data_IF_567531181982
#
_entry.id   IF_567531181982
#
_cell.length_a   1.000
_cell.length_b   1.000
_cell.length_c   1.000
_cell.angle_alpha   90.00
_cell.angle_beta   90.00
_cell.angle_gamma   90.00
#
_symmetry.space_group_name_H-M   'P 1'
#
loop_
_entity.id
_entity.type
_entity.pdbx_description
1 polymer ?
#
# COMPACT_ATOMS: atom_id res chain seq x y z
N UNK A 1 -2.16 -0.58 -22.56
CA UNK A 1 -3.03 -0.95 -23.49
C UNK A 1 -4.16 -0.24 -23.09
N UNK A 2 -5.27 0.66 -23.83
CA UNK A 2 -6.11 1.31 -23.39
C UNK A 2 -7.39 0.66 -23.94
N UNK A 3 -8.49 -0.50 -23.21
CA UNK A 3 -9.53 -1.14 -23.44
C UNK A 3 -10.58 0.17 -24.85
N UNK A 4 -10.92 0.21 -25.48
CA UNK A 4 -11.98 1.21 -26.01
C UNK A 4 -13.25 0.64 -26.64
N UNK A 5 -13.77 -1.15 -26.70
CA UNK A 5 -14.86 -1.59 -26.14
C UNK A 5 -14.26 -2.87 -25.26
N UNK A 6 -15.58 -3.51 -25.20
CA UNK A 6 -15.32 -4.50 -24.30
C UNK A 6 -15.61 -6.05 -25.36
N UNK A 7 -14.42 -7.01 -24.58
CA UNK A 7 -14.20 -7.80 -25.68
C UNK A 7 -13.05 -8.87 -24.84
N UNK A 8 -12.68 -9.89 -25.32
CA UNK A 8 -11.22 -10.72 -25.11
C UNK A 8 -10.26 -9.77 -25.15
N UNK A 9 -9.22 -10.42 -24.36
CA UNK A 9 -7.90 -9.78 -24.19
C UNK A 9 -6.84 -9.69 -25.31
N UNK A 10 -7.08 -10.83 -26.56
CA UNK A 10 -6.38 -11.54 -27.18
C UNK A 10 -7.16 -10.85 -28.64
N UNK A 11 -8.15 -10.45 -28.44
CA UNK A 11 -9.01 -9.16 -29.37
C UNK A 11 -8.06 -8.16 -29.95
N UNK A 12 -7.20 -8.16 -31.05
CA UNK A 12 -6.57 -6.97 -31.57
C UNK A 12 -7.76 -5.48 -31.80
N UNK A 13 -9.27 -5.66 -31.88
CA UNK A 13 -10.12 -5.10 -31.91
C UNK A 13 -10.49 -4.05 -30.85
N UNK A 14 -10.66 -4.59 -29.76
CA UNK A 14 -10.41 -4.26 -28.48
C UNK A 14 -9.51 -2.84 -27.85
N UNK A 15 -8.64 -2.93 -28.82
CA UNK A 15 -7.28 -1.96 -27.83
C UNK A 15 -7.47 -0.79 -29.18
N UNK A 16 -7.17 0.18 -28.30
CA UNK A 16 -6.65 1.40 -28.48
C UNK A 16 -5.42 1.70 -29.91
N UNK A 17 -5.35 1.52 -30.69
CA UNK A 17 -4.22 1.12 -31.65
C UNK A 17 -4.41 -0.43 -32.82
N UNK A 18 -5.28 -0.89 -32.12
CA UNK A 18 -5.91 -2.42 -32.85
C UNK A 18 -4.51 -3.47 -33.17
N UNK A 19 -4.27 -3.54 -31.66
CA UNK A 19 -3.25 -4.25 -31.52
C UNK A 19 -3.25 -5.43 -30.24
N UNK A 20 -3.55 -6.38 -30.14
CA UNK A 20 -3.41 -7.05 -28.86
C UNK A 20 -2.31 -6.96 -27.81
N UNK A 21 -2.44 -7.15 -26.46
CA UNK A 21 -1.46 -7.18 -25.72
C UNK A 21 -0.22 -8.33 -26.23
N UNK A 22 0.66 -7.88 -25.72
CA UNK A 22 2.03 -9.28 -25.84
C UNK A 22 2.98 -8.52 -25.22
N UNK A 23 3.98 -9.53 -25.33
CA UNK A 23 5.40 -9.21 -24.30
C UNK A 23 4.99 -8.66 -23.04
N UNK A 24 5.41 -7.98 -22.23
CA UNK A 24 5.43 -7.11 -20.79
C UNK A 24 4.46 -5.92 -20.98
N UNK A 25 3.25 -6.11 -20.73
CA UNK A 25 2.30 -4.89 -20.73
C UNK A 25 1.44 -4.59 -19.80
N UNK A 26 0.93 -3.36 -19.85
CA UNK A 26 -0.10 -2.77 -18.50
C UNK A 26 -1.60 -2.25 -19.36
N UNK A 27 -1.98 -2.76 -18.48
CA UNK A 27 -3.52 -2.19 -19.17
C UNK A 27 -4.42 -1.01 -18.28
N UNK A 28 -5.13 -0.64 -19.07
CA UNK A 28 -6.50 0.53 -18.13
C UNK A 28 -7.58 -0.11 -19.04
N UNK A 29 -8.26 -0.57 -17.78
CA UNK A 29 -10.14 -0.81 -18.47
C UNK A 29 -10.74 0.24 -17.89
N UNK A 30 -11.51 0.93 -18.99
CA UNK A 30 -11.98 2.13 -18.56
C UNK A 30 -13.67 1.89 -17.81
N UNK A 31 -14.46 2.82 -17.55
CA UNK A 31 -15.95 2.75 -16.93
C UNK A 31 -16.60 1.82 -18.11
N UNK A 32 -17.42 1.00 -17.51
CA UNK A 32 -18.69 0.34 -18.53
C UNK A 32 -17.80 -0.55 -19.59
N UNK A 33 -16.52 -0.85 -19.79
CA UNK A 33 -16.15 -1.53 -20.55
C UNK A 33 -16.00 -3.10 -19.83
N UNK A 34 -15.92 -4.14 -20.08
CA UNK A 34 -15.62 -5.23 -19.55
C UNK A 34 -14.45 -6.30 -20.91
N UNK A 35 -12.91 -6.49 -20.04
CA UNK A 35 -12.12 -7.00 -20.84
C UNK A 35 -12.33 -9.02 -19.79
N UNK A 36 -12.45 -9.86 -20.61
CA UNK A 36 -12.42 -10.90 -20.22
C UNK A 36 -11.31 -11.78 -20.89
N UNK A 37 -10.40 -12.23 -19.99
CA UNK A 37 -9.46 -13.24 -20.04
C UNK A 37 -10.06 -14.87 -19.78
N UNK A 38 -10.52 -15.28 -21.25
CA UNK A 38 -10.87 -16.73 -21.22
C UNK A 38 -9.67 -17.46 -21.25
N UNK A 39 -9.87 -18.88 -20.30
CA UNK A 39 -8.79 -20.38 -19.98
C UNK A 39 -8.59 -20.06 -18.77
N UNK A 40 -7.98 -21.22 -18.26
CA UNK A 40 -7.09 -21.02 -17.28
C UNK A 40 -5.95 -20.94 -16.62
N UNK A 41 -5.37 -19.77 -17.46
CA UNK A 41 -3.98 -19.18 -17.40
C UNK A 41 -3.44 -17.82 -18.08
N UNK A 42 -3.05 -17.05 -17.86
CA UNK A 42 -2.32 -15.90 -18.50
C UNK A 42 -0.75 -15.82 -18.43
N UNK A 43 -0.56 -16.29 -19.44
CA UNK A 43 1.01 -16.68 -20.22
C UNK A 43 1.59 -15.35 -20.00
N UNK A 44 1.18 -14.22 -20.49
CA UNK A 44 1.56 -12.78 -20.50
C UNK A 44 2.12 -12.31 -19.06
N UNK A 45 3.31 -11.65 -19.37
CA UNK A 45 3.54 -10.74 -18.23
C UNK A 45 2.36 -9.69 -18.33
N UNK A 46 1.50 -9.19 -17.74
CA UNK A 46 0.86 -8.42 -16.83
C UNK A 46 1.29 -7.05 -16.32
N UNK A 47 2.38 -6.27 -16.46
CA UNK A 47 2.76 -5.47 -14.73
C UNK A 47 1.89 -4.92 -14.61
N UNK A 48 1.00 -4.42 -14.60
CA UNK A 48 0.06 -3.08 -14.07
C UNK A 48 -1.56 -3.37 -14.74
N UNK A 49 -2.48 -3.44 -14.14
CA UNK A 49 -3.96 -3.48 -14.65
C UNK A 49 -4.47 -2.52 -13.86
N UNK A 50 -5.18 -1.12 -14.25
CA UNK A 50 -6.03 -0.41 -13.57
C UNK A 50 -7.03 -0.50 -14.14
N UNK A 51 -8.50 -1.25 -13.44
CA UNK A 51 -10.02 -1.84 -13.75
C UNK A 51 -11.00 -0.60 -13.34
N UNK A 52 -11.16 0.16 -14.46
CA UNK A 52 -11.74 1.17 -13.82
C UNK A 52 -13.79 0.35 -14.12
N UNK A 53 -13.76 -0.34 -15.51
CA UNK A 53 -14.74 -1.44 -15.74
C UNK A 53 -14.95 -2.50 -15.05
N UNK A 54 -14.77 -3.53 -15.88
CA UNK A 54 -14.71 -4.73 -15.32
C UNK A 54 -13.39 -5.64 -15.85
N UNK A 55 -12.55 -6.44 -15.20
CA UNK A 55 -11.65 -7.27 -15.48
C UNK A 55 -12.53 -8.80 -14.81
N UNK A 56 -12.31 -9.68 -15.79
CA UNK A 56 -13.41 -10.78 -15.80
C UNK A 56 -12.14 -12.08 -16.09
N UNK A 57 -12.23 -12.83 -15.47
CA UNK A 57 -10.77 -13.73 -15.52
C UNK A 57 -11.57 -15.22 -15.51
N UNK A 58 -11.00 -16.29 -16.09
CA UNK A 58 -11.27 -17.75 -16.11
C UNK A 58 -12.66 -18.49 -16.82
N UNK A 59 -13.10 -17.74 -17.54
CA UNK A 59 -14.43 -18.43 -18.19
C UNK A 59 -14.08 -19.59 -18.65
N UNK A 60 -14.33 -20.75 -18.65
CA UNK A 60 -14.35 -22.14 -18.92
C UNK A 60 -13.69 -22.76 -18.31
N UNK A 61 -12.39 -22.38 -17.27
CA UNK A 61 -11.94 -23.53 -16.62
C UNK A 61 -12.08 -23.56 -15.20
N UNK A 62 -11.39 -24.28 -14.72
CA UNK A 62 -11.91 -24.54 -12.93
C UNK A 62 -10.83 -23.38 -12.33
N UNK A 63 -9.83 -23.14 -12.38
CA UNK A 63 -8.81 -22.13 -11.91
C UNK A 63 -8.38 -21.23 -12.65
N UNK A 64 -7.95 -20.17 -11.98
CA UNK A 64 -7.25 -19.37 -13.06
C UNK A 64 -5.63 -18.60 -12.66
N UNK A 65 -5.01 -18.81 -13.47
CA UNK A 65 -3.51 -18.56 -13.14
C UNK A 65 -2.78 -17.59 -13.71
N UNK A 66 -1.91 -16.77 -12.55
CA UNK A 66 -1.17 -15.99 -13.40
C UNK A 66 0.21 -16.81 -13.77
N UNK A 67 0.82 -16.55 -14.93
CA UNK A 67 2.09 -17.07 -14.98
C UNK A 67 3.43 -16.30 -14.50
N UNK A 68 3.11 -14.82 -14.48
CA UNK A 68 3.95 -13.77 -13.56
C UNK A 68 3.14 -13.15 -12.58
N UNK A 69 3.74 -12.09 -11.40
CA UNK A 69 3.21 -11.63 -10.77
C UNK A 69 2.87 -10.00 -11.45
N UNK A 70 1.50 -10.09 -11.30
CA UNK A 70 0.86 -8.60 -11.66
C UNK A 70 0.47 -7.47 -10.39
N UNK A 71 0.50 -6.71 -10.73
CA UNK A 71 -0.46 -5.57 -9.93
C UNK A 71 -1.59 -5.42 -10.21
N UNK A 72 -2.79 -5.59 -9.57
CA UNK A 72 -4.06 -5.20 -10.38
C UNK A 72 -5.03 -4.42 -9.15
N UNK A 73 -4.98 -3.27 -9.53
CA UNK A 73 -5.89 -2.11 -8.74
C UNK A 73 -7.12 -1.82 -9.67
N UNK A 74 -8.35 -2.28 -8.73
CA UNK A 74 -9.36 -2.36 -8.94
C UNK A 74 -10.02 -0.70 -8.40
N UNK A 75 -10.10 0.16 -9.24
CA UNK A 75 -10.61 1.53 -9.09
C UNK A 75 -11.94 1.88 -8.70
N UNK A 76 -12.45 3.19 -7.98
CA UNK A 76 -13.96 3.16 -7.80
C UNK A 76 -14.60 2.76 -8.92
N UNK A 77 -15.88 2.28 -8.80
CA UNK A 77 -16.81 1.65 -9.60
C UNK A 77 -16.17 0.26 -10.22
N UNK A 78 -15.25 0.21 -10.49
CA UNK A 78 -14.36 -1.07 -11.21
C UNK A 78 -14.81 -2.28 -10.55
N UNK A 79 -14.72 -3.72 -11.30
CA UNK A 79 -15.00 -4.74 -10.89
C UNK A 79 -13.91 -5.96 -11.30
N UNK A 80 -13.65 -6.74 -10.61
CA UNK A 80 -12.70 -8.10 -10.86
C UNK A 80 -13.51 -8.83 -10.33
N UNK A 81 -13.96 -9.64 -11.72
CA UNK A 81 -14.69 -10.61 -11.73
C UNK A 81 -13.52 -12.19 -11.71
N UNK A 82 -14.07 -13.13 -11.00
CA UNK A 82 -14.13 -14.44 -11.26
C UNK A 82 -15.29 -15.25 -12.08
N UNK A 83 -14.93 -16.18 -12.88
CA UNK A 83 -15.66 -16.86 -13.71
C UNK A 83 -15.12 -18.41 -14.03
N UNK A 84 -13.97 -18.42 -12.95
CA UNK A 84 -13.61 -19.86 -12.37
C UNK A 84 -14.77 -20.74 -12.06
N UNK A 85 -14.95 -22.24 -12.09
CA UNK A 85 -16.09 -22.85 -11.58
C UNK A 85 -15.51 -23.45 -10.36
N UNK A 86 -14.20 -23.42 -9.55
CA UNK A 86 -14.04 -23.60 -8.39
C UNK A 86 -13.82 -22.32 -7.63
N UNK A 87 -13.74 -21.51 -8.06
CA UNK A 87 -13.82 -19.80 -7.47
C UNK A 87 -12.19 -19.91 -6.48
N UNK A 88 -11.42 -20.09 -7.88
CA UNK A 88 -9.91 -19.82 -7.67
C UNK A 88 -9.37 -19.44 -7.99
N UNK A 89 -8.24 -18.21 -8.09
CA UNK A 89 -7.31 -17.38 -8.73
C UNK A 89 -5.97 -18.09 -7.81
N UNK A 90 -4.87 -18.43 -8.94
CA UNK A 90 -3.39 -18.35 -8.67
C UNK A 90 -2.90 -17.38 -9.28
N UNK A 91 -1.78 -17.30 -7.64
CA UNK A 91 -0.79 -15.90 -8.33
C UNK A 91 0.61 -16.87 -7.78
N UNK A 92 1.89 -15.96 -8.70
CA UNK A 92 2.98 -15.84 -8.57
C UNK A 92 3.55 -15.46 -7.09
N UNK A 93 4.66 -15.57 -6.43
CA UNK A 93 4.92 -14.49 -5.18
C UNK A 93 4.94 -13.19 -6.55
N UNK A 94 4.80 -12.01 -5.19
CA UNK A 94 5.06 -10.50 -5.70
C UNK A 94 4.43 -10.41 -6.60
N UNK A 95 2.90 -10.58 -6.30
CA UNK A 95 1.59 -10.27 -6.52
C UNK A 95 0.84 -9.19 -5.72
N UNK A 96 0.37 -8.14 -6.21
CA UNK A 96 -0.95 -7.48 -5.36
C UNK A 96 -1.92 -7.02 -6.17
N UNK A 97 -3.21 -7.13 -5.49
CA UNK A 97 -4.47 -7.24 -5.88
C UNK A 97 -5.03 -5.94 -4.51
N UNK A 98 -5.33 -4.89 -5.01
CA UNK A 98 -5.64 -3.53 -4.39
C UNK A 98 -7.20 -3.31 -5.24
N UNK A 99 -8.13 -3.22 -4.13
CA UNK A 99 -9.94 -2.72 -4.46
C UNK A 99 -9.70 -1.33 -3.75
N UNK A 100 -9.52 -0.69 -4.72
CA UNK A 100 -10.01 1.18 -4.07
C UNK A 100 -11.05 1.51 -3.59
N UNK A 101 -11.84 1.99 -2.86
CA UNK A 101 -13.34 2.30 -2.14
C UNK A 101 -14.00 2.74 -3.65
N UNK A 102 -15.05 2.35 -3.36
CA UNK A 102 -16.40 1.94 -4.56
C UNK A 102 -15.72 1.36 -5.65
N UNK A 103 -14.47 0.56 -5.33
CA UNK A 103 -14.18 -0.68 -6.15
C UNK A 103 -14.88 -2.29 -5.63
N UNK A 104 -14.62 -3.40 -6.18
CA UNK A 104 -15.38 -4.44 -6.04
C UNK A 104 -15.02 -5.81 -6.56
N UNK A 105 -14.95 -6.77 -5.85
CA UNK A 105 -14.49 -8.38 -6.30
C UNK A 105 -16.54 -8.88 -6.63
N UNK A 106 -16.91 -9.24 -8.05
CA UNK A 106 -18.19 -9.51 -8.32
C UNK A 106 -18.47 -10.78 -8.01
N UNK A 107 -17.71 -12.22 -7.51
CA UNK A 107 -17.83 -12.69 -7.09
C UNK A 107 -17.25 -13.42 -5.19
N UNK A 108 -18.71 -13.36 -4.26
CA UNK A 108 -17.84 -13.97 -3.59
C UNK A 108 -16.82 -15.31 -3.26
N UNK A 109 -16.62 -15.37 -2.18
CA UNK A 109 -15.79 -16.72 -2.00
C UNK A 109 -14.80 -17.07 -2.76
N UNK A 110 -14.03 -16.04 -4.05
CA UNK A 110 -12.85 -16.28 -4.55
C UNK A 110 -11.58 -16.73 -3.29
N UNK A 111 -11.05 -17.87 -3.57
CA UNK A 111 -9.50 -18.03 -2.84
C UNK A 111 -8.68 -17.72 -3.84
N UNK A 112 -8.30 -16.92 -3.09
CA UNK A 112 -6.78 -15.85 -3.64
C UNK A 112 -5.60 -16.67 -3.16
N UNK A 113 -4.76 -17.48 -3.95
CA UNK A 113 -3.64 -18.48 -3.53
C UNK A 113 -2.45 -18.13 -4.12
N UNK A 114 -1.19 -18.30 -3.35
CA UNK A 114 0.08 -18.58 -3.71
C UNK A 114 0.66 -19.70 -3.91
N UNK A 115 1.39 -19.50 -5.59
CA UNK A 115 2.13 -20.68 -6.04
C UNK A 115 3.69 -20.07 -6.37
N UNK A 116 4.21 -21.32 -5.58
CA UNK A 116 5.51 -21.35 -5.76
C UNK A 116 5.95 -22.58 -6.17
N UNK A 117 7.01 -22.52 -6.62
CA UNK A 117 7.35 -23.72 -8.09
C UNK A 117 6.92 -24.78 -7.61
N UNK A 118 5.67 -24.79 -8.42
CA UNK A 118 4.33 -25.47 -8.93
C UNK A 118 3.37 -25.94 -7.68
N UNK A 119 3.80 -25.55 -6.49
CA UNK A 119 3.10 -26.18 -4.98
C UNK A 119 2.32 -24.88 -4.53
N UNK A 120 1.18 -25.35 -4.28
CA UNK A 120 0.12 -24.60 -3.61
C UNK A 120 0.61 -23.94 -2.21
N UNK A 121 0.62 -22.45 -2.26
CA UNK A 121 1.46 -22.18 -0.94
C UNK A 121 -0.28 -21.52 0.33
N UNK A 122 0.41 -20.58 0.62
CA UNK A 122 -0.83 -19.58 1.26
C UNK A 122 -2.21 -19.51 0.66
N UNK A 123 -3.03 -19.69 1.57
CA UNK A 123 -4.68 -19.60 0.52
C UNK A 123 -4.95 -18.22 1.70
N UNK A 124 -5.93 -17.20 0.88
CA UNK A 124 -6.84 -16.33 1.51
C UNK A 124 -8.25 -16.37 0.86
N UNK A 125 -9.30 -16.39 1.65
CA UNK A 125 -10.81 -16.44 1.00
C UNK A 125 -11.16 -14.82 1.11
N UNK A 126 -11.49 -14.57 0.16
CA UNK A 126 -12.38 -13.31 -0.09
C UNK A 126 -13.56 -13.07 0.37
N UNK A 127 -13.98 -12.70 1.65
CA UNK A 127 -14.93 -12.28 2.59
C UNK A 127 -15.89 -11.05 2.12
N UNK A 128 -15.44 -9.90 1.08
CA UNK A 128 -15.75 -8.56 1.01
C UNK A 128 -15.83 -8.73 -0.67
N UNK A 129 -17.33 -8.26 -1.11
CA UNK A 129 -17.40 -8.10 -2.40
C UNK A 129 -17.05 -6.82 -2.79
N UNK A 130 -15.98 -5.52 -1.44
CA UNK A 130 -16.68 -4.57 -2.20
C UNK A 130 -14.59 -3.72 -1.43
N UNK A 131 -14.16 -3.10 -2.09
CA UNK A 131 -13.27 -2.09 -1.31
C UNK A 131 -13.47 -0.98 -0.33
N UNK A 132 -12.87 -0.61 0.74
CA UNK A 132 -11.39 -0.88 0.46
C UNK A 132 -10.93 -1.95 1.06
N UNK A 133 -9.70 -2.90 0.16
CA UNK A 133 -9.35 -3.65 0.69
C UNK A 133 -7.86 -4.17 -0.37
N UNK A 134 -6.64 -4.43 0.02
CA UNK A 134 -5.61 -5.38 -0.67
C UNK A 134 -5.10 -6.48 0.34
N UNK A 135 -4.46 -7.64 -0.55
CA UNK A 135 -3.78 -8.84 -0.57
C UNK A 135 -2.55 -8.33 -1.15
N UNK A 136 -1.20 -8.83 -0.25
CA UNK A 136 -0.32 -8.67 -1.10
C UNK A 136 0.09 -10.75 -1.25
N UNK A 137 0.17 -10.93 -2.05
CA UNK A 137 1.34 -12.42 -1.92
C UNK A 137 3.08 -12.23 -2.14
N UNK A 138 3.72 -12.08 -0.69
CA UNK A 138 4.96 -11.60 -0.52
C UNK A 138 6.11 -12.70 -1.18
N UNK A 139 7.32 -12.00 -1.57
CA UNK A 139 8.11 -12.98 -1.70
C UNK A 139 8.29 -14.39 -0.86
N UNK A 140 8.08 -14.58 0.51
CA UNK A 140 8.10 -15.49 1.44
C UNK A 140 7.24 -16.46 1.12
N UNK A 141 6.38 -16.18 0.13
CA UNK A 141 5.08 -17.54 0.14
C UNK A 141 4.24 -17.07 1.19
N UNK A 142 3.81 -16.05 2.25
CA UNK A 142 2.96 -15.13 2.86
C UNK A 142 1.65 -14.99 2.15
N UNK A 143 0.91 -14.81 2.64
CA UNK A 143 -0.17 -13.18 1.98
C UNK A 143 -0.63 -12.19 3.55
N UNK A 144 -0.92 -11.57 3.08
CA UNK A 144 -0.88 -10.24 3.62
C UNK A 144 -2.42 -9.89 3.52
N UNK A 145 -3.15 -9.63 4.10
CA UNK A 145 -4.23 -8.91 3.49
C UNK A 145 -4.61 -7.37 5.23
N UNK A 146 -5.15 -6.12 4.04
CA UNK A 146 -6.03 -5.25 5.05
C UNK A 146 -7.19 -4.72 4.78
N UNK A 147 -7.82 -4.82 5.30
CA UNK A 147 -9.32 -3.65 5.33
C UNK A 147 -8.86 -2.74 4.78
N UNK A 148 -7.87 -1.66 4.22
CA UNK A 148 -7.60 -0.84 3.51
C UNK A 148 -6.87 -0.76 2.11
N UNK A 149 -6.79 0.29 1.57
CA UNK A 149 -5.97 0.16 0.62
C UNK A 149 -4.23 0.37 1.02
N UNK A 150 -3.42 -0.32 0.81
CA UNK A 150 -2.13 -0.67 1.80
C UNK A 150 -0.99 -0.69 0.36
N UNK A 151 0.21 -0.29 0.79
CA UNK A 151 1.37 0.03 0.21
C UNK A 151 1.98 -0.67 1.66
N UNK A 152 2.84 -1.97 0.51
CA UNK A 152 3.99 -2.72 1.28
C UNK A 152 5.05 -2.59 0.89
N UNK A 153 5.89 -1.99 1.81
CA UNK A 153 7.46 -2.08 1.24
C UNK A 153 8.05 -3.16 1.73
N UNK A 154 9.01 -4.04 0.53
CA UNK A 154 9.37 -5.18 0.43
C UNK A 154 10.80 -5.38 -0.03
N UNK A 155 11.41 -4.20 -0.13
CA UNK A 155 12.68 -3.89 -0.56
C UNK A 155 13.57 -2.45 -0.20
N UNK A 156 14.37 -2.37 0.62
CA UNK A 156 14.75 -1.16 1.34
C UNK A 156 14.99 -0.44 0.14
N UNK A 157 14.76 0.85 0.69
CA UNK A 157 14.98 2.19 -0.19
C UNK A 157 13.67 3.54 0.01
N UNK A 158 14.01 4.22 -1.42
CA UNK A 158 13.40 5.35 -1.30
C UNK A 158 11.74 5.07 -1.32
N UNK A 159 10.47 6.08 -0.56
CA UNK A 159 9.60 6.03 -0.66
C UNK A 159 8.94 6.47 -1.78
N UNK A 160 9.80 7.48 -2.98
CA UNK A 160 9.49 7.59 -3.90
C UNK A 160 9.99 6.72 -4.97
N UNK A 161 10.53 5.39 -4.78
CA UNK A 161 10.55 4.77 -5.55
C UNK A 161 9.89 3.56 -5.80
N UNK A 162 8.88 3.39 -6.73
CA UNK A 162 8.23 2.01 -7.14
C UNK A 162 9.35 0.67 -6.67
N UNK A 163 9.79 0.46 -7.03
CA UNK A 163 10.90 -0.60 -6.50
C UNK A 163 10.52 -1.06 -5.50
N UNK A 164 10.28 0.07 -4.21
CA UNK A 164 10.63 -0.57 -2.94
C UNK A 164 9.35 -1.14 -2.56
N UNK A 165 7.91 -0.84 -3.25
CA UNK A 165 6.80 -1.50 -2.96
C UNK A 165 6.49 -2.88 -3.61
N UNK A 166 6.01 -3.44 -3.12
CA UNK A 166 5.12 -4.93 -3.88
C UNK A 166 4.38 -4.21 -4.80
N UNK A 167 4.87 -5.05 -6.34
CA UNK A 167 4.36 -4.94 -7.57
C UNK A 167 4.72 -3.63 -8.17
N UNK A 168 4.88 -2.47 -7.26
CA UNK A 168 5.23 -1.25 -7.74
C UNK A 168 4.48 -0.44 -7.44
N UNK A 169 3.65 -0.92 -6.15
CA UNK A 169 2.21 -0.18 -5.93
C UNK A 169 2.74 0.73 -4.66
N UNK A 170 3.85 1.83 -5.17
CA UNK A 170 3.52 3.04 -4.23
C UNK A 170 2.68 3.84 -4.48
N UNK A 171 2.21 4.36 -2.66
CA UNK A 171 1.40 5.47 -2.27
C UNK A 171 1.54 6.55 -3.57
N UNK A 172 -0.02 7.36 -3.55
CA UNK A 172 0.16 8.06 -4.41
C UNK A 172 -1.37 9.20 -4.51
N UNK A 173 -1.44 10.38 -4.33
CA UNK A 173 -2.76 11.12 -4.32
C UNK A 173 -3.61 10.39 -4.80
N UNK A 174 -3.66 10.04 -6.20
CA UNK A 174 -4.95 9.44 -6.78
C UNK A 174 -5.14 7.68 -6.19
N UNK A 175 -4.57 7.22 -5.56
CA UNK A 175 -4.95 6.17 -4.76
C UNK A 175 -5.44 6.04 -3.54
N UNK A 176 -4.58 6.80 -2.64
CA UNK A 176 -5.01 7.37 -1.20
C UNK A 176 -6.09 8.26 -1.25
N UNK A 177 -6.48 8.72 -2.09
CA UNK A 177 -8.47 9.47 -2.03
C UNK A 177 -8.82 9.42 -1.10
N UNK A 178 -8.55 7.96 -0.13
CA UNK A 178 -9.97 7.81 0.49
C UNK A 178 -9.22 7.24 2.02
N UNK A 179 -7.51 7.93 1.88
CA UNK A 179 -6.83 7.40 2.96
C UNK A 179 -5.83 5.70 2.68
N UNK A 180 -4.64 5.82 2.68
CA UNK A 180 -3.96 4.47 2.56
C UNK A 180 -3.24 3.93 3.78
N UNK A 181 -3.12 2.79 4.25
CA UNK A 181 -1.82 2.37 5.50
C UNK A 181 -0.64 2.10 4.26
N UNK A 182 0.33 2.01 5.29
CA UNK A 182 2.06 1.73 4.80
C UNK A 182 2.21 0.66 6.03
N UNK A 183 2.69 -0.65 5.19
CA UNK A 183 3.70 -1.53 6.04
C UNK A 183 5.02 -1.74 5.51
N UNK A 184 5.63 -1.51 6.31
CA UNK A 184 6.97 -1.92 6.07
C UNK A 184 7.39 -3.33 6.82
N UNK A 185 7.52 -4.43 6.15
CA UNK A 185 7.88 -5.51 6.49
C UNK A 185 9.28 -5.76 7.25
N UNK A 186 10.03 -7.06 7.91
CA UNK A 186 11.08 -7.12 8.63
C UNK A 186 12.25 -6.77 7.79
N UNK A 187 13.16 -6.61 7.88
CA UNK A 187 14.20 -6.28 7.21
C UNK A 187 14.15 -5.61 6.53
N UNK A 188 13.10 -4.78 6.03
CA UNK A 188 13.13 -3.78 4.89
C UNK A 188 13.52 -2.17 5.76
N UNK A 189 13.96 -1.94 4.99
CA UNK A 189 14.43 0.09 5.74
C UNK A 189 13.49 1.04 4.36
N UNK A 190 12.30 1.32 4.35
CA UNK A 190 11.80 2.55 4.10
C UNK A 190 11.98 3.70 4.88
N UNK A 191 12.96 4.85 3.38
CA UNK A 191 13.48 6.32 3.69
C UNK A 191 12.43 7.02 3.13
N UNK A 192 12.08 8.02 3.39
CA UNK A 192 11.33 9.26 3.30
C UNK A 192 12.05 10.73 2.49
N UNK A 193 13.25 10.02 2.29
CA UNK A 193 14.37 11.17 2.28
C UNK A 193 14.14 11.88 0.97
N UNK A 194 13.60 11.39 -0.15
CA UNK A 194 13.09 11.70 -1.71
C UNK A 194 11.91 12.33 -1.45
N UNK A 195 10.69 12.39 -0.31
CA UNK A 195 9.69 13.95 0.41
C UNK A 195 9.94 15.04 0.58
N UNK A 196 11.18 15.08 0.64
CA UNK A 196 12.13 16.66 0.59
C UNK A 196 10.82 16.81 2.00
N UNK A 197 10.91 16.52 2.89
CA UNK A 197 10.40 17.00 4.82
C UNK A 197 8.62 16.77 4.69
N UNK A 198 8.05 16.68 3.88
CA UNK A 198 6.37 16.23 3.79
C UNK A 198 5.64 15.21 3.10
N UNK A 199 4.71 14.48 3.39
CA UNK A 199 4.23 13.56 3.09
C UNK A 199 2.78 14.24 3.22
N UNK A 200 2.42 14.61 1.83
CA UNK A 200 1.33 15.48 1.07
C UNK A 200 -0.11 15.04 0.52
N UNK A 201 -0.42 13.30 0.88
CA UNK A 201 -1.38 12.90 0.27
C UNK A 201 -1.53 12.20 1.74
N UNK A 202 -3.14 11.70 1.68
CA UNK A 202 -3.80 11.09 2.77
C UNK A 202 -3.28 9.56 3.40
N UNK A 203 -2.48 9.50 4.42
CA UNK A 203 -1.60 8.36 4.41
C UNK A 203 -2.18 8.28 6.22
N UNK A 204 -3.12 7.41 6.29
CA UNK A 204 -3.79 7.29 7.55
C UNK A 204 -3.16 6.27 8.66
N UNK A 205 -2.52 5.36 7.83
CA UNK A 205 -1.77 4.62 9.04
C UNK A 205 -0.25 4.29 8.60
N UNK A 206 0.94 3.96 9.40
CA UNK A 206 1.79 3.57 9.39
C UNK A 206 2.54 2.56 10.07
N UNK A 207 2.53 1.56 9.64
CA UNK A 207 3.50 -0.07 10.82
C UNK A 207 4.38 -0.31 10.14
N UNK A 208 5.33 -0.36 11.07
CA UNK A 208 6.58 -1.11 10.46
C UNK A 208 6.80 -2.23 11.74
N UNK A 209 7.03 -3.24 10.76
CA UNK A 209 7.14 -4.52 11.93
C UNK A 209 8.45 -4.84 12.66
N UNK A 210 8.53 -5.69 13.47
CA UNK A 210 9.86 -5.96 14.12
C UNK A 210 10.93 -6.27 13.27
N UNK A 211 11.93 -5.62 13.28
CA UNK A 211 13.15 -5.88 12.32
C UNK A 211 13.21 -4.81 11.28
N UNK A 212 11.81 -4.46 11.24
CA UNK A 212 11.79 -3.06 10.15
C UNK A 212 12.27 -2.30 10.39
N UNK A 213 12.75 -0.82 9.69
CA UNK A 213 13.57 0.20 10.04
C UNK A 213 12.60 1.68 8.72
N UNK A 214 11.81 2.41 9.27
CA UNK A 214 11.37 3.73 8.90
C UNK A 214 11.86 4.99 9.20
N UNK A 215 13.11 5.51 8.38
CA UNK A 215 13.70 6.70 8.52
C UNK A 215 12.92 7.75 7.97
N UNK A 216 12.79 8.69 8.76
CA UNK A 216 11.75 9.68 8.61
C UNK A 216 12.88 11.12 8.02
N UNK A 217 12.44 12.13 7.39
CA UNK A 217 13.21 13.10 7.14
C UNK A 217 14.21 12.81 5.96
N UNK A 218 14.92 14.01 6.12
CA UNK A 218 15.93 13.80 4.51
C UNK A 218 16.99 14.36 5.47
N UNK A 219 18.44 13.36 5.19
CA UNK A 219 19.78 13.54 5.76
C UNK A 219 20.23 14.62 5.43
N UNK A 220 20.61 15.86 6.32
CA UNK A 220 21.19 17.05 6.31
C UNK A 220 20.49 18.63 6.66
N UNK A 221 19.15 18.17 6.44
CA UNK A 221 17.81 19.02 6.14
C UNK A 221 17.95 19.77 8.01
N UNK A 222 17.35 20.92 7.67
CA UNK A 222 17.33 21.76 9.05
C UNK A 222 15.31 21.77 8.78
N UNK A 223 14.71 21.39 7.68
CA UNK A 223 13.28 21.07 7.81
C UNK A 223 13.00 19.99 8.41
N UNK A 224 12.22 20.12 8.79
CA UNK A 224 11.42 18.17 9.57
C UNK A 224 11.08 17.34 8.68
N UNK A 225 9.89 16.99 9.38
CA UNK A 225 9.00 16.46 8.82
C UNK A 225 7.49 16.44 8.94
N UNK A 226 6.41 16.70 7.78
CA UNK A 226 5.48 16.88 8.21
C UNK A 226 4.51 16.12 7.14
N UNK A 227 3.49 15.25 8.06
CA UNK A 227 2.11 14.92 7.75
C UNK A 227 1.11 15.55 7.63
N UNK A 228 0.53 15.90 6.20
CA UNK A 228 -0.87 16.44 5.57
C UNK A 228 -2.09 15.45 6.02
N UNK A 229 -1.94 14.37 6.77
CA UNK A 229 -3.50 13.80 7.10
C UNK A 229 -3.18 13.39 8.25
N UNK A 230 -4.23 13.36 9.51
CA UNK A 230 -4.27 12.62 10.25
C UNK A 230 -3.69 11.25 9.74
N UNK A 231 -2.76 10.51 10.88
CA UNK A 231 -2.07 9.36 10.54
C UNK A 231 -1.73 8.53 12.27
N UNK A 232 -1.65 7.19 12.14
CA UNK A 232 -1.55 6.47 13.26
C UNK A 232 -0.01 6.06 12.67
N UNK A 233 0.73 6.45 13.73
CA UNK A 233 2.26 5.66 13.44
C UNK A 233 2.46 4.37 14.37
N UNK A 234 2.38 3.04 13.85
CA UNK A 234 3.10 2.06 15.24
C UNK A 234 4.05 1.33 14.55
N UNK A 235 4.93 1.98 15.49
CA UNK A 235 6.24 1.17 15.50
C UNK A 235 6.49 0.31 16.61
N UNK A 236 6.73 -1.16 16.16
CA UNK A 236 6.96 -2.69 16.44
C UNK A 236 8.70 -2.70 16.16
N UNK A 237 9.17 -2.09 14.92
CA UNK A 237 10.75 -1.84 14.93
C UNK A 237 11.30 -1.05 14.54
N UNK A 238 12.00 -0.42 14.16
CA UNK A 238 12.92 0.91 14.65
C UNK A 238 12.42 2.08 13.74
N UNK A 239 12.05 3.58 14.34
CA UNK A 239 11.88 4.38 13.42
C UNK A 239 13.33 5.16 13.85
N UNK A 240 13.92 6.19 12.72
CA UNK A 240 15.00 6.81 12.44
C UNK A 240 14.65 8.44 12.05
N UNK A 241 14.83 9.27 13.12
CA UNK A 241 14.86 10.39 12.55
C UNK A 241 16.02 11.06 11.65
N UNK A 242 16.21 10.96 10.77
CA UNK A 242 17.19 11.61 9.87
C UNK A 242 17.86 13.16 9.52
N UNK A 243 16.67 13.92 10.04
CA UNK A 243 17.34 15.50 9.86
C UNK A 243 18.71 16.27 10.95
N UNK A 244 18.73 17.58 10.47
CA UNK A 244 19.54 17.48 10.94
C UNK A 244 19.05 18.94 12.30
N UNK A 245 18.14 18.73 11.86
CA UNK A 245 17.39 19.58 12.68
C UNK A 245 15.71 19.65 12.77
N UNK A 246 14.83 20.06 13.71
CA UNK A 246 13.50 20.45 13.27
C UNK A 246 12.63 19.74 13.81
N UNK A 247 11.55 19.01 13.83
CA UNK A 247 10.51 18.88 13.95
C UNK A 247 9.25 17.35 13.50
N UNK A 248 8.52 16.70 14.06
CA UNK A 248 7.99 16.14 13.46
C UNK A 248 6.55 16.60 13.61
N UNK A 249 5.54 16.83 12.45
CA UNK A 249 4.58 17.63 12.56
C UNK A 249 3.11 16.76 12.55
N UNK A 250 2.51 16.29 13.10
CA UNK A 250 1.32 15.22 13.64
C UNK A 250 -0.32 16.45 13.00
N UNK A 251 -0.70 16.42 12.12
CA UNK A 251 -2.25 17.18 12.48
C UNK A 251 -2.80 16.35 13.71
N UNK A 252 -4.16 17.07 13.90
CA UNK A 252 -5.17 16.46 14.92
C UNK A 252 -6.13 15.02 14.37
N UNK A 253 -5.51 14.27 15.56
CA UNK A 253 -6.36 13.01 15.16
C UNK A 253 -5.44 12.04 14.77
N UNK A 254 -3.63 12.50 15.11
CA UNK A 254 -2.92 11.90 14.89
C UNK A 254 -2.46 10.87 15.89
N UNK A 255 -1.68 9.53 15.83
CA UNK A 255 -1.06 8.91 16.76
C UNK A 255 -0.13 8.44 16.56
N UNK A 256 1.15 8.42 17.52
CA UNK A 256 2.69 8.13 17.59
C UNK A 256 2.95 7.07 18.72
N UNK A 257 2.99 6.02 17.97
CA UNK A 257 3.58 4.57 18.76
C UNK A 257 4.21 4.25 18.90
N UNK A 258 5.49 3.78 19.80
CA UNK A 258 6.63 3.20 19.81
C UNK A 258 6.05 1.60 20.59
N UNK A 259 5.52 0.77 19.84
CA UNK A 259 5.11 -0.52 20.79
C UNK A 259 6.36 -1.46 21.39
N UNK A 260 5.69 -2.53 22.31
CA UNK A 260 6.41 -3.19 22.92
C UNK A 260 7.47 -4.00 21.67
N UNK A 261 8.77 -3.99 22.02
CA UNK A 261 10.06 -3.91 21.12
C UNK A 261 10.41 -3.12 20.10
N UNK A 262 9.94 -1.98 19.96
CA UNK A 262 9.40 -0.94 19.28
C UNK A 262 11.04 0.19 19.63
N UNK A 263 11.65 0.84 18.97
CA UNK A 263 12.27 1.57 19.08
C UNK A 263 12.41 3.03 18.20
N UNK A 264 13.22 4.35 19.08
CA UNK A 264 13.47 5.82 18.09
C UNK A 264 14.73 5.68 18.48
N UNK A 265 14.93 6.55 17.32
CA UNK A 265 16.72 6.91 17.54
C UNK A 265 16.39 8.27 16.68
N UNK A 266 17.20 9.23 16.88
CA UNK A 266 17.98 10.29 16.04
C UNK A 266 18.98 11.02 16.83
N UNK A 267 20.47 11.85 15.81
CA UNK A 267 21.42 12.40 16.06
C UNK A 267 21.15 13.60 17.35
N UNK A 268 20.00 13.86 17.07
CA UNK A 268 19.41 15.78 18.08
C UNK A 268 18.01 14.98 18.86
N UNK A 269 17.46 16.27 19.76
CA UNK A 269 16.43 15.78 19.90
C UNK A 269 15.51 16.08 18.90
N UNK A 270 14.03 15.53 19.05
CA UNK A 270 13.22 16.16 17.69
C UNK A 270 11.84 16.60 18.32
N UNK A 271 11.52 17.81 18.44
CA UNK A 271 10.64 18.07 18.82
C UNK A 271 9.22 17.12 18.14
N UNK A 272 8.12 17.04 18.46
CA UNK A 272 6.78 16.97 17.94
C UNK A 272 5.74 17.82 18.57
N UNK A 273 5.18 18.61 16.93
CA UNK A 273 4.20 19.66 17.18
C UNK A 273 3.26 19.47 15.95
N UNK A 274 2.25 19.81 16.58
CA UNK A 274 0.73 19.90 16.37
C UNK A 274 0.83 20.68 14.66
N UNK A 275 0.30 20.47 13.93
CA UNK A 275 0.30 21.09 12.20
C UNK A 275 -1.00 21.56 12.33
N UNK A 276 -1.55 22.46 12.17
CA UNK A 276 -2.77 22.86 12.02
C UNK A 276 -2.96 22.79 10.52
N UNK A 277 -4.19 21.85 9.57
CA UNK A 277 -4.06 21.71 8.65
C UNK A 277 -5.01 22.80 8.19
N UNK A 278 -5.13 23.62 8.73
CA UNK A 278 -6.38 24.68 8.17
C UNK A 278 -5.89 26.19 7.90
N UNK A 279 -4.56 26.27 8.94
CA UNK A 279 -3.71 27.58 8.73
C UNK A 279 -2.74 27.15 7.83
N UNK A 280 -2.43 26.02 8.12
CA UNK A 280 -0.46 25.89 8.09
C UNK A 280 0.40 26.05 8.85
N UNK A 281 -0.40 26.72 10.35
CA UNK A 281 1.04 26.14 11.16
C UNK A 281 0.95 25.42 11.97
N UNK A 282 1.71 25.49 12.98
CA UNK A 282 2.27 24.81 13.88
C UNK A 282 1.67 25.43 15.17
N UNK A 283 0.89 24.18 15.85
CA UNK A 283 0.50 25.06 17.57
C UNK A 283 1.73 24.05 18.97
N UNK A 284 2.40 25.18 18.87
CA UNK A 284 3.95 25.00 19.61
C UNK A 284 4.19 23.11 19.84
N UNK A 285 5.40 23.49 20.83
CA UNK A 285 5.89 21.60 20.76
C UNK A 285 5.15 21.19 22.05
N UNK A 286 4.46 19.92 21.67
CA UNK A 286 3.72 19.15 22.44
C UNK A 286 4.45 18.04 23.48
N UNK A 287 5.53 17.54 22.67
CA UNK A 287 6.36 16.58 23.33
C UNK A 287 8.15 16.80 22.63
N UNK A 288 8.95 16.50 23.35
CA UNK A 288 10.44 16.77 22.53
C UNK A 288 10.75 15.10 23.12
N UNK A 289 11.45 14.36 21.74
CA UNK A 289 11.98 13.14 21.88
C UNK A 289 12.63 13.14 21.93
N UNK A 290 13.61 12.76 23.01
CA UNK A 290 14.85 12.09 23.55
C UNK A 290 15.72 11.75 21.88
N UNK A 291 17.54 11.34 21.89
CA UNK A 291 18.01 11.05 21.24
C UNK A 291 17.62 9.54 20.59
N UNK A 292 17.41 8.67 21.83
CA UNK A 292 16.58 7.18 21.96
C UNK A 292 15.90 6.95 22.79
N UNK A 293 14.78 6.01 22.17
CA UNK A 293 14.07 5.55 23.25
C UNK A 293 14.37 3.94 22.48
N UNK A 294 14.61 3.11 23.57
CA UNK A 294 14.90 1.48 23.32
C UNK A 294 14.42 0.74 24.43
N UNK A 295 13.53 -0.62 24.43
CA UNK A 295 13.52 -1.64 25.02
C UNK A 295 12.20 -0.76 26.09
N UNK A 296 10.58 0.05 26.31
CA UNK A 296 9.87 0.74 26.07
C UNK A 296 8.80 0.89 25.44
N UNK A 297 7.59 0.87 25.66
CA UNK A 297 6.25 1.72 24.82
C UNK A 297 6.50 3.10 25.36
N UNK A 298 6.18 3.98 24.19
CA UNK A 298 5.73 5.43 24.01
C UNK A 298 4.83 5.46 23.20
N UNK A 299 3.83 6.37 23.63
CA UNK A 299 2.51 6.47 23.35
C UNK A 299 2.00 8.04 23.10
N UNK A 300 1.58 8.95 21.83
CA UNK A 300 1.29 10.33 22.17
C UNK A 300 0.02 9.93 21.30
N UNK A 301 -1.07 10.59 21.60
CA UNK A 301 -1.89 10.84 21.21
C UNK A 301 -2.83 11.81 20.57
N UNK A 302 -2.79 12.39 19.40
CA UNK A 302 -3.59 14.14 19.35
C UNK A 302 -4.92 13.89 19.34
N UNK A 303 -5.77 14.53 20.37
CA UNK A 303 -7.06 14.48 19.74
C UNK A 303 -7.94 15.49 18.56
N UNK A 304 -8.99 15.28 17.77
CA UNK A 304 -9.40 15.99 17.25
C UNK A 304 -9.80 17.52 17.17
N UNK A 305 -9.61 17.70 18.74
CA UNK A 305 -9.57 19.27 18.99
C UNK A 305 -8.25 19.50 19.38
N UNK A 306 -7.02 18.62 18.45
CA UNK A 306 -5.73 19.51 18.83
C UNK A 306 -4.99 19.21 21.00
N UNK A 307 -5.80 18.51 21.51
CA UNK A 307 -5.18 17.96 23.10
C UNK A 307 -3.82 16.76 22.85
N UNK A 308 -2.72 16.99 23.63
CA UNK A 308 -2.16 15.49 23.32
C UNK A 308 -2.50 15.20 24.73
N UNK A 309 -1.88 13.84 24.55
CA UNK A 309 -1.73 13.02 25.61
C UNK A 309 -0.55 11.80 25.56
N UNK A 310 -0.22 11.82 26.37
CA UNK A 310 1.23 10.63 26.15
C UNK A 310 1.54 10.09 27.46
N UNK A 311 1.91 8.49 27.14
CA UNK A 311 2.67 7.89 28.31
C UNK A 311 3.45 7.00 27.80
N UNK A 312 4.42 6.69 28.54
CA UNK A 312 6.17 6.03 28.64
C UNK A 312 7.05 6.76 28.95
N UNK A 313 8.12 6.84 28.71
CA UNK A 313 9.21 7.80 28.51
C UNK A 313 9.74 8.17 27.19
N UNK A 314 9.55 9.32 26.91
CA UNK A 314 9.96 10.39 25.39
C UNK A 314 11.92 10.22 25.29
#
# INVERSE_FOLDING_TARGET
FLATKSGELTDATVWSGGLAPSGNFSLSIPAGITITISGGTLSLQMLRCDVYGTLALGSGSATFTFAFPPTIIVRSSGKLLDQTSSNVFLFPSNSIIAVLSGGGFGAKGTALKIVQGGVAGASFTLTSATGPFTCGMLPDGSIETYDSVTAIAINSGDFTAAGTFLGGFAPSADICSGGCGIEVISGVTLSTAGLNGALNFDITSITVATGATFQLGTPGASTGFKFSSAVTLSISGHMSFVGSGGYIRLPPGSDFNITAGGAFSSAISVSIEIFDLLTGLAIGPLQTLGTLISGGTFTLSVSASGSATTAGTA
#
